data_IF_069989173595
#
_entry.id   IF_069989173595
#
_cell.length_a   1.000
_cell.length_b   1.000
_cell.length_c   1.000
_cell.angle_alpha   90.00
_cell.angle_beta   90.00
_cell.angle_gamma   90.00
#
_symmetry.space_group_name_H-M   'P 1'
#
loop_
_entity.id
_entity.type
_entity.pdbx_description
1 polymer ?
#
# COMPACT_ATOMS: atom_id res chain seq x y z
N UNK A 1 -21.59 -18.54 -8.44
CA UNK A 1 -22.03 -17.43 -9.55
C UNK A 1 -20.50 -16.63 -9.70
N UNK A 2 -20.07 -16.95 -11.00
CA UNK A 2 -18.37 -16.62 -11.13
C UNK A 2 -17.78 -15.19 -10.52
N UNK A 3 -17.13 -15.43 -9.60
CA UNK A 3 -16.19 -14.17 -8.56
C UNK A 3 -15.11 -14.41 -9.69
N UNK A 4 -15.60 -13.50 -10.68
CA UNK A 4 -14.37 -13.74 -11.86
C UNK A 4 -12.80 -12.86 -11.21
N UNK A 5 -11.86 -12.99 -12.08
CA UNK A 5 -10.48 -12.72 -11.62
C UNK A 5 -10.11 -11.39 -11.93
N UNK A 6 -10.12 -10.39 -11.32
CA UNK A 6 -9.32 -8.68 -11.33
C UNK A 6 -9.89 -8.41 -12.80
N UNK A 7 -9.26 -7.29 -13.56
CA UNK A 7 -9.15 -6.37 -14.54
C UNK A 7 -9.36 -7.48 -16.06
N UNK A 8 -9.22 -8.46 -16.40
CA UNK A 8 -9.24 -8.85 -17.39
C UNK A 8 -10.63 -9.70 -18.01
N UNK A 9 -11.57 -9.31 -16.90
CA UNK A 9 -13.26 -9.74 -17.50
C UNK A 9 -13.60 -8.45 -17.93
N UNK A 10 -12.79 -7.28 -18.67
CA UNK A 10 -13.46 -6.28 -19.24
C UNK A 10 -13.35 -4.82 -18.83
N UNK A 11 -13.71 -4.02 -19.73
CA UNK A 11 -13.64 -2.43 -19.43
C UNK A 11 -13.85 -1.82 -18.30
N UNK A 12 -13.65 -1.01 -17.43
CA UNK A 12 -14.18 -0.40 -16.28
C UNK A 12 -15.48 0.47 -16.81
N UNK A 13 -15.67 1.34 -17.78
CA UNK A 13 -16.90 1.55 -18.42
C UNK A 13 -18.30 0.37 -18.72
N UNK A 14 -17.93 -1.06 -18.67
CA UNK A 14 -18.92 -2.01 -18.84
C UNK A 14 -18.88 -2.50 -16.88
N UNK A 15 -17.52 -2.38 -16.57
CA UNK A 15 -18.19 -3.26 -15.45
C UNK A 15 -18.04 -2.35 -14.40
N UNK A 16 -18.38 -0.68 -14.15
CA UNK A 16 -17.97 0.34 -13.08
C UNK A 16 -18.36 -0.27 -12.03
N UNK A 17 -19.26 -0.92 -11.81
CA UNK A 17 -19.58 -1.22 -9.92
C UNK A 17 -18.58 -2.08 -9.65
N UNK A 18 -18.07 -3.31 -10.46
CA UNK A 18 -17.25 -4.01 -10.39
C UNK A 18 -15.98 -3.27 -9.72
N UNK A 19 -15.35 -2.04 -10.70
CA UNK A 19 -13.80 -1.38 -9.94
C UNK A 19 -14.24 -0.98 -9.38
N UNK A 20 -15.33 0.15 -8.98
CA UNK A 20 -15.53 0.38 -7.31
C UNK A 20 -15.06 -0.18 -6.42
N UNK A 21 -16.24 -1.01 -6.16
CA UNK A 21 -16.17 -2.44 -5.02
C UNK A 21 -14.64 -2.88 -4.86
N UNK A 22 -13.86 -3.25 -6.00
CA UNK A 22 -12.95 -3.80 -5.64
C UNK A 22 -12.05 -2.62 -5.60
N UNK A 23 -11.58 -1.07 -5.47
CA UNK A 23 -10.87 -0.18 -5.52
C UNK A 23 -10.73 0.22 -3.79
N UNK A 24 -9.62 -0.51 -3.37
CA UNK A 24 -9.61 0.29 -2.10
C UNK A 24 -9.52 1.86 -1.49
N UNK A 25 -8.87 2.47 -2.64
CA UNK A 25 -9.05 4.14 -2.14
C UNK A 25 -10.36 4.53 -1.37
N UNK A 26 -11.73 3.90 -2.20
CA UNK A 26 -12.77 4.56 -1.44
C UNK A 26 -13.60 4.12 -0.08
N UNK A 27 -12.89 3.16 0.64
CA UNK A 27 -13.00 2.48 1.73
C UNK A 27 -11.44 2.88 2.81
N UNK A 28 -10.71 3.84 2.44
CA UNK A 28 -9.39 4.28 3.53
C UNK A 28 -10.33 5.01 4.73
N UNK A 29 -11.56 5.66 4.34
CA UNK A 29 -12.41 5.90 5.97
C UNK A 29 -12.61 4.98 6.77
N UNK A 30 -12.30 3.24 6.23
CA UNK A 30 -12.57 2.26 7.13
C UNK A 30 -11.51 1.81 7.79
N UNK A 31 -10.49 2.28 7.31
CA UNK A 31 -8.95 2.09 8.05
C UNK A 31 -9.00 2.22 9.50
N UNK A 32 -8.87 1.23 9.79
CA UNK A 32 -8.78 1.17 11.60
C UNK A 32 -7.13 1.14 12.54
N UNK A 33 -6.22 -0.01 11.20
CA UNK A 33 -5.53 -0.51 12.04
C UNK A 33 -4.15 0.43 11.13
N UNK A 34 -3.57 1.08 11.82
CA UNK A 34 -1.84 1.55 11.77
C UNK A 34 -1.54 0.85 9.96
N UNK A 35 -1.31 1.83 9.02
CA UNK A 35 -1.17 1.18 7.67
C UNK A 35 0.82 1.51 7.49
N UNK A 36 1.76 0.52 7.42
CA UNK A 36 3.34 0.73 6.87
C UNK A 36 2.96 0.99 5.24
N UNK A 37 3.41 1.63 4.46
CA UNK A 37 3.06 1.36 3.02
C UNK A 37 4.58 1.73 2.47
N UNK A 38 4.49 0.89 1.75
CA UNK A 38 6.36 0.81 0.85
C UNK A 38 5.98 0.81 -0.84
N UNK A 39 7.18 1.58 -1.47
CA UNK A 39 6.88 2.18 -2.86
C UNK A 39 8.41 2.37 -3.25
N UNK A 40 8.84 1.81 -4.56
CA UNK A 40 10.15 2.48 -5.14
C UNK A 40 9.63 3.34 -6.39
N UNK A 41 10.33 4.62 -6.28
CA UNK A 41 9.82 5.40 -6.94
C UNK A 41 9.87 5.14 -8.59
N UNK A 42 10.78 4.18 -9.18
CA UNK A 42 10.75 3.36 -10.43
C UNK A 42 9.79 2.29 -10.69
N UNK A 43 9.23 2.02 -9.84
CA UNK A 43 8.13 0.77 -10.18
C UNK A 43 7.71 1.16 -11.36
N UNK A 44 7.65 -0.19 -12.48
CA UNK A 44 6.48 0.29 -13.76
C UNK A 44 5.35 -0.91 -13.62
N UNK A 45 5.14 -1.47 -12.84
CA UNK A 45 3.92 -2.40 -12.24
C UNK A 45 2.67 -1.59 -11.40
N UNK A 46 3.60 -1.03 -10.78
CA UNK A 46 2.64 -0.56 -10.03
C UNK A 46 3.21 1.00 -9.67
N UNK A 47 2.96 2.09 -10.47
CA UNK A 47 3.64 3.78 -10.49
C UNK A 47 2.90 4.31 -9.09
N UNK A 48 3.85 4.77 -9.21
CA UNK A 48 4.37 5.69 -6.78
C UNK A 48 2.96 6.59 -6.37
N UNK A 49 2.45 7.14 -7.71
CA UNK A 49 1.41 8.42 -7.53
C UNK A 49 -0.17 7.24 -6.78
N UNK A 50 -0.12 6.20 -7.11
CA UNK A 50 -1.23 5.21 -6.23
C UNK A 50 -0.84 5.17 -5.07
N UNK A 51 0.38 4.86 -4.70
CA UNK A 51 0.69 4.73 -3.36
C UNK A 51 0.35 5.86 -2.49
N UNK A 52 1.17 7.47 -3.28
CA UNK A 52 0.67 8.73 -2.88
C UNK A 52 -0.45 9.29 -2.44
N UNK A 53 -1.22 8.68 -3.32
CA UNK A 53 -3.03 9.05 -2.79
C UNK A 53 -3.38 8.17 -1.94
N UNK A 54 -2.91 7.02 -2.03
CA UNK A 54 -3.69 6.19 -0.61
C UNK A 54 -2.91 7.07 1.04
N UNK A 55 -1.75 7.32 0.68
CA UNK A 55 -1.27 7.86 1.79
C UNK A 55 -1.95 9.19 2.01
N UNK A 56 -1.60 10.08 1.12
CA UNK A 56 -2.79 11.77 1.59
C UNK A 56 -3.69 11.43 1.89
N UNK A 57 -4.65 10.25 1.11
CA UNK A 57 -6.31 10.30 1.48
C UNK A 57 -6.21 9.50 2.94
N UNK A 58 -5.37 8.71 3.73
CA UNK A 58 -5.24 8.38 4.92
C UNK A 58 -4.96 9.49 6.15
N UNK A 59 -3.62 10.61 5.83
CA UNK A 59 -3.45 11.47 6.56
C UNK A 59 -4.52 12.29 6.36
N UNK A 60 -5.66 13.03 5.35
CA UNK A 60 -6.48 13.46 5.27
C UNK A 60 -7.55 13.16 6.54
N UNK A 61 -7.61 11.78 6.79
CA UNK A 61 -8.88 11.40 7.00
C UNK A 61 -8.25 10.86 8.46
N UNK A 62 -7.15 11.31 8.61
CA UNK A 62 -6.42 11.01 10.26
C UNK A 62 -5.70 10.17 10.61
N UNK A 63 -5.99 9.13 9.59
CA UNK A 63 -5.52 7.92 10.19
C UNK A 63 -3.80 8.04 10.22
N UNK A 64 -3.27 6.80 11.19
CA UNK A 64 -1.82 6.52 11.22
C UNK A 64 -1.18 5.56 9.95
N UNK A 65 -0.67 6.03 10.07
CA UNK A 65 0.25 5.61 8.18
C UNK A 65 1.71 5.83 8.40
N UNK A 66 2.53 5.61 7.82
CA UNK A 66 3.89 5.60 7.75
C UNK A 66 3.83 4.98 6.07
N UNK A 67 5.06 6.19 5.30
CA UNK A 67 5.35 5.54 3.97
C UNK A 67 6.57 5.35 3.67
N UNK A 68 7.16 4.63 3.58
CA UNK A 68 8.31 3.95 2.83
C UNK A 68 8.50 4.09 1.38
N UNK A 69 9.25 5.18 0.61
CA UNK A 69 9.39 5.76 -0.82
C UNK A 69 10.75 5.63 -1.12
N UNK A 70 11.11 4.59 -1.37
CA UNK A 70 12.55 4.09 -1.45
C UNK A 70 13.17 4.88 -3.45
N UNK A 71 13.62 5.70 -3.44
CA UNK A 71 14.01 6.57 -4.37
C UNK A 71 15.42 5.67 -5.09
N UNK A 72 14.74 5.85 -6.76
CA UNK A 72 15.72 4.36 -7.89
C UNK A 72 15.36 3.00 -7.51
N UNK A 73 14.21 2.26 -6.33
CA UNK A 73 13.76 1.44 -6.21
C UNK A 73 12.51 0.86 -7.57
N UNK A 74 12.59 -0.23 -8.20
CA UNK A 74 11.48 -0.62 -8.86
C UNK A 74 10.54 -1.39 -7.80
N UNK A 75 9.96 -2.68 -8.14
CA UNK A 75 8.35 -3.11 -7.79
C UNK A 75 9.32 -3.92 -6.98
N UNK A 76 10.32 -4.28 -6.39
CA UNK A 76 10.51 -4.96 -5.40
C UNK A 76 12.41 -3.98 -5.32
N UNK A 77 12.68 -4.37 -3.60
CA UNK A 77 13.65 -4.12 -3.91
C UNK A 77 15.18 -4.21 -3.80
N UNK A 78 16.41 -3.81 -4.80
CA UNK A 78 17.33 -4.48 -5.23
C UNK A 78 18.32 -4.12 -4.71
N UNK A 79 18.85 -2.78 -4.50
CA UNK A 79 20.09 -2.41 -3.42
C UNK A 79 20.10 -2.69 -1.89
N UNK A 80 21.17 -2.93 -1.68
CA UNK A 80 21.09 -4.06 0.15
C UNK A 80 20.81 -2.93 0.89
N UNK A 81 21.30 -1.70 0.54
CA UNK A 81 21.00 -0.12 1.52
C UNK A 81 19.55 0.09 1.86
N UNK A 82 18.64 -0.34 0.76
CA UNK A 82 16.76 -0.21 0.87
C UNK A 82 16.21 -1.40 1.79
N UNK A 83 16.94 -2.66 1.17
CA UNK A 83 16.58 -3.89 1.66
C UNK A 83 16.48 -3.79 3.18
N UNK A 84 17.90 -3.55 3.79
CA UNK A 84 18.14 -3.41 5.27
C UNK A 84 17.51 -1.86 6.12
N UNK A 85 17.62 -0.95 5.32
CA UNK A 85 16.33 0.16 6.11
C UNK A 85 15.14 -0.27 6.06
N UNK A 86 14.60 -1.15 5.20
CA UNK A 86 13.42 -1.32 4.99
C UNK A 86 12.92 -2.80 6.39
N UNK A 87 14.03 -3.80 6.52
CA UNK A 87 14.07 -4.64 7.07
C UNK A 87 13.74 -4.15 8.63
N UNK A 88 14.73 -3.12 9.11
CA UNK A 88 14.69 -2.22 10.20
C UNK A 88 13.25 -1.13 10.40
N UNK A 89 13.22 -0.54 9.51
CA UNK A 89 11.37 -0.04 9.66
C UNK A 89 10.63 -0.79 9.95
N UNK A 90 10.24 -2.29 8.93
CA UNK A 90 9.34 -3.14 9.45
C UNK A 90 9.60 -3.65 10.60
N UNK A 91 10.63 -3.83 11.43
CA UNK A 91 10.64 -4.21 12.84
C UNK A 91 10.03 -3.55 13.51
N UNK A 92 10.60 -1.94 13.74
CA UNK A 92 10.25 -1.30 14.39
C UNK A 92 9.00 -0.86 14.56
N UNK A 93 8.54 -0.78 13.33
CA UNK A 93 6.50 -0.52 13.07
C UNK A 93 5.81 -1.79 13.79
N UNK A 94 6.18 -2.88 13.61
CA UNK A 94 5.78 -4.12 14.30
C UNK A 94 6.26 -4.30 16.04
N UNK A 95 7.16 -3.61 16.20
CA UNK A 95 7.51 -3.77 17.50
C UNK A 95 6.85 -2.46 18.71
N UNK A 96 5.76 -1.60 17.74
CA UNK A 96 5.39 -0.36 18.33
C UNK A 96 3.78 -1.02 18.36
N UNK A 97 3.40 -1.12 17.09
CA UNK A 97 2.01 -1.71 16.88
C UNK A 97 1.83 -3.10 17.28
N UNK A 98 2.31 -3.91 17.74
CA UNK A 98 1.80 -5.58 17.97
C UNK A 98 2.83 -6.06 19.63
N UNK A 99 3.17 -4.96 20.24
CA UNK A 99 3.14 -4.93 21.89
C UNK A 99 2.88 -6.65 22.52
N UNK A 100 3.30 -7.48 21.72
CA UNK A 100 3.39 -8.74 22.44
C UNK A 100 4.39 -9.92 21.97
N UNK A 101 5.86 -9.99 21.72
CA UNK A 101 6.65 -10.97 21.42
C UNK A 101 7.99 -10.33 22.01
N UNK A 102 8.27 -9.37 22.79
CA UNK A 102 9.78 -8.95 23.34
C UNK A 102 9.22 -8.26 24.72
N UNK A 103 9.25 -9.48 25.76
CA UNK A 103 9.81 -9.40 27.42
C UNK A 103 10.01 -10.45 27.24
#
# INVERSE_FOLDING_TARGET
MDRGRGWHDGSPWKFRERYLENSPIFYLDRVQTPLLIVQGTKDPAVLPFLSDQVFAGLKYLGKEALYLKYEGEGHGLTYYATQLDYCKRMIEWFDEHLNGAHK
#
